data_IF_326854192344
#
_entry.id   IF_326854192344
#
_cell.length_a   1.000
_cell.length_b   1.000
_cell.length_c   1.000
_cell.angle_alpha   90.00
_cell.angle_beta   90.00
_cell.angle_gamma   90.00
#
_symmetry.space_group_name_H-M   'P 1'
#
loop_
_entity.id
_entity.type
_entity.pdbx_description
1 polymer ?
#
# COMPACT_ATOMS: atom_id res chain seq x y z
N UNK A 1 -26.64 10.67 12.11
CA UNK A 1 -26.64 10.82 11.06
C UNK A 1 -27.39 10.41 9.74
N UNK A 2 -27.54 10.41 8.38
CA UNK A 2 -28.08 9.93 8.05
C UNK A 2 -27.17 9.35 7.00
N UNK A 3 -26.58 7.90 5.79
CA UNK A 3 -25.70 7.41 4.95
C UNK A 3 -25.52 8.39 3.94
N UNK A 4 -24.77 8.63 3.58
CA UNK A 4 -24.05 9.49 2.72
C UNK A 4 -23.70 8.80 1.59
N UNK A 5 -23.54 9.35 0.66
CA UNK A 5 -23.50 8.33 -0.90
C UNK A 5 -21.58 9.18 -1.35
N UNK A 6 -20.73 8.58 -1.34
CA UNK A 6 -19.78 8.68 -1.86
C UNK A 6 -19.22 8.60 -3.05
N UNK A 7 -18.19 9.57 -3.50
CA UNK A 7 -17.80 9.43 -4.90
C UNK A 7 -16.37 8.76 -5.10
N UNK A 8 -15.68 8.00 -5.33
CA UNK A 8 -14.74 7.28 -5.49
C UNK A 8 -14.24 7.13 -6.60
N UNK A 9 -12.65 7.31 -6.68
CA UNK A 9 -11.81 7.14 -7.34
C UNK A 9 -10.66 5.91 -7.43
N UNK A 10 -10.99 4.91 -8.27
CA UNK A 10 -10.43 3.44 -8.22
C UNK A 10 -9.02 3.37 -8.78
N UNK A 11 -7.94 2.99 -8.29
CA UNK A 11 -6.12 2.25 -9.23
C UNK A 11 -6.77 1.48 -9.06
N UNK A 12 -6.26 0.37 -10.39
CA UNK A 12 -7.17 -0.88 -10.90
C UNK A 12 -5.64 -1.51 -10.78
N UNK A 13 -4.60 -1.09 -11.14
CA UNK A 13 -3.65 -1.24 -11.62
C UNK A 13 -2.34 -0.99 -11.19
N UNK A 14 -1.05 -1.45 -10.48
CA UNK A 14 0.00 -0.72 -11.03
C UNK A 14 0.46 -0.79 -12.13
N UNK A 15 1.65 0.45 -12.59
CA UNK A 15 2.47 0.82 -13.39
C UNK A 15 3.74 1.14 -13.53
N UNK A 16 4.40 0.43 -13.81
CA UNK A 16 6.33 0.24 -12.90
C UNK A 16 7.07 1.89 -13.82
N UNK A 17 6.57 1.35 -15.26
CA UNK A 17 7.15 2.19 -16.02
C UNK A 17 6.41 3.43 -16.78
N UNK A 18 6.73 4.37 -17.56
CA UNK A 18 5.62 5.21 -18.74
C UNK A 18 4.63 6.05 -18.27
N UNK A 19 3.79 6.08 -18.92
CA UNK A 19 2.81 7.00 -18.24
C UNK A 19 1.42 6.27 -17.95
N UNK A 20 0.78 6.53 -16.60
CA UNK A 20 -0.30 5.91 -16.13
C UNK A 20 -1.69 6.09 -17.28
N UNK A 21 -1.88 4.94 -18.00
CA UNK A 21 -3.32 4.78 -18.83
C UNK A 21 -4.24 5.75 -17.61
N UNK A 22 -5.54 6.38 -18.59
CA UNK A 22 -6.49 6.84 -17.58
C UNK A 22 -7.70 6.02 -17.55
N UNK A 23 -7.71 4.68 -18.58
CA UNK A 23 -8.62 3.31 -17.90
C UNK A 23 -7.84 3.22 -16.59
N UNK A 24 -6.85 3.29 -16.24
CA UNK A 24 -6.44 2.06 -14.76
C UNK A 24 -7.26 3.51 -13.63
N UNK A 25 -8.20 3.92 -14.16
CA UNK A 25 -8.79 4.79 -12.90
C UNK A 25 -10.29 4.58 -13.29
N UNK A 26 -11.14 3.70 -12.13
CA UNK A 26 -12.73 3.93 -11.87
C UNK A 26 -13.30 4.76 -11.48
N UNK A 27 -14.18 5.51 -11.31
CA UNK A 27 -14.97 6.32 -10.81
C UNK A 27 -15.98 5.73 -10.26
N UNK A 28 -16.71 5.24 -9.23
CA UNK A 28 -16.91 4.39 -8.14
C UNK A 28 -18.28 5.43 -7.61
N UNK A 29 -19.92 5.57 -7.81
CA UNK A 29 -20.48 6.35 -7.26
C UNK A 29 -21.65 5.97 -6.29
N UNK A 30 -21.61 4.54 -6.50
CA UNK A 30 -22.37 3.15 -5.98
C UNK A 30 -21.88 2.94 -3.94
N UNK A 31 -21.35 3.88 -3.78
CA UNK A 31 -20.65 3.50 -2.36
C UNK A 31 -21.35 4.77 -1.27
N UNK A 32 -21.78 4.02 -0.56
CA UNK A 32 -22.59 4.83 0.72
C UNK A 32 -21.54 4.69 2.44
N UNK A 33 -22.17 5.38 2.64
CA UNK A 33 -20.82 5.69 4.11
C UNK A 33 -21.83 6.09 4.91
N UNK A 34 -22.18 5.72 6.01
CA UNK A 34 -22.73 6.17 7.69
C UNK A 34 -21.62 6.32 8.45
N UNK A 35 -21.24 7.48 9.28
CA UNK A 35 -20.86 7.70 9.94
C UNK A 35 -21.37 7.43 11.31
N UNK A 36 -22.77 7.03 11.52
CA UNK A 36 -23.13 6.16 12.95
C UNK A 36 -22.32 4.74 13.03
N UNK A 37 -22.49 4.24 11.88
CA UNK A 37 -22.17 2.50 11.49
C UNK A 37 -20.37 2.20 11.45
N UNK A 38 -20.10 3.31 10.89
CA UNK A 38 -18.54 3.16 9.89
C UNK A 38 -17.59 3.75 10.95
N UNK A 39 -17.96 4.69 11.52
CA UNK A 39 -16.82 5.23 12.35
C UNK A 39 -16.56 4.89 13.65
N UNK A 40 -14.89 4.70 13.91
CA UNK A 40 -14.49 3.92 14.95
C UNK A 40 -14.03 5.44 16.38
N UNK A 41 -13.99 5.11 17.65
CA UNK A 41 -13.65 6.04 18.13
C UNK A 41 -12.18 6.29 18.15
N UNK A 42 -11.52 7.94 17.99
CA UNK A 42 -10.65 8.44 17.71
C UNK A 42 -10.81 8.71 15.92
N UNK A 43 -12.05 8.41 14.85
CA UNK A 43 -11.81 8.57 13.55
C UNK A 43 -12.42 9.67 13.45
N UNK A 44 -12.01 10.57 12.36
CA UNK A 44 -13.02 11.66 11.40
C UNK A 44 -12.89 11.52 10.30
N UNK A 45 -14.84 11.98 10.09
CA UNK A 45 -15.52 11.81 9.16
C UNK A 45 -15.36 13.45 8.66
N UNK A 46 -14.62 13.02 6.95
CA UNK A 46 -14.23 14.64 6.28
C UNK A 46 -15.09 14.82 4.81
N UNK A 47 -15.79 15.98 4.29
CA UNK A 47 -16.01 16.26 3.05
C UNK A 47 -14.60 16.56 2.53
N UNK A 48 -13.96 16.20 1.66
CA UNK A 48 -12.98 16.45 0.67
C UNK A 48 -13.67 18.16 -0.20
N UNK A 49 -12.96 18.84 0.04
CA UNK A 49 -13.59 19.97 -0.70
C UNK A 49 -12.44 20.16 -2.19
N UNK A 50 -10.97 19.91 -2.07
CA UNK A 50 -10.03 20.20 -2.57
C UNK A 50 -9.09 18.97 -2.64
N UNK A 51 -8.49 18.34 -3.82
CA UNK A 51 -7.31 17.42 -3.42
C UNK A 51 -6.35 17.66 -4.79
N UNK A 52 -5.21 17.90 -4.36
CA UNK A 52 -3.75 18.06 -5.02
C UNK A 52 -3.46 17.18 -6.27
N UNK A 53 -3.14 17.26 -7.05
CA UNK A 53 -2.37 16.21 -7.86
C UNK A 53 -0.88 16.58 -8.05
N UNK A 54 0.02 15.85 -7.44
CA UNK A 54 1.26 15.88 -6.86
C UNK A 54 2.23 15.15 -7.99
N UNK A 55 3.07 15.25 -8.64
CA UNK A 55 4.40 14.73 -9.85
C UNK A 55 4.38 13.24 -8.80
N UNK A 56 5.30 13.72 -7.38
CA UNK A 56 5.19 12.11 -6.07
C UNK A 56 4.14 11.02 -6.14
N UNK A 57 2.65 11.41 -6.63
CA UNK A 57 1.81 10.58 -6.54
C UNK A 57 2.31 9.21 -8.14
N UNK A 58 3.05 9.19 -8.92
CA UNK A 58 3.65 8.62 -9.75
C UNK A 58 3.93 7.31 -9.49
N UNK A 59 4.89 7.40 -8.18
CA UNK A 59 5.73 6.79 -7.59
C UNK A 59 4.93 6.02 -6.81
N UNK A 60 3.76 6.30 -6.47
CA UNK A 60 3.14 5.41 -5.44
C UNK A 60 2.39 4.17 -6.31
N UNK A 61 2.09 4.54 -7.88
CA UNK A 61 1.62 3.67 -8.59
C UNK A 61 2.41 2.51 -9.25
N UNK A 62 4.02 2.53 -8.62
CA UNK A 62 4.56 1.58 -9.11
C UNK A 62 4.18 0.33 -8.16
N UNK A 63 4.60 -0.94 -8.68
CA UNK A 63 4.61 -2.27 -7.13
C UNK A 63 6.07 -1.83 -6.76
N UNK A 64 5.71 -1.75 -5.52
CA UNK A 64 6.85 -1.93 -4.25
C UNK A 64 7.76 -3.19 -4.80
N UNK A 65 8.61 -3.33 -5.20
CA UNK A 65 9.66 -4.59 -5.16
C UNK A 65 10.11 -4.44 -3.17
N UNK A 66 9.40 -5.75 -2.82
CA UNK A 66 9.79 -5.75 -0.83
C UNK A 66 11.03 -5.97 -1.34
N UNK A 67 12.16 -4.70 -1.28
CA UNK A 67 13.97 -4.93 -0.81
C UNK A 67 13.61 -6.03 0.38
N UNK A 68 13.54 -7.52 0.26
CA UNK A 68 13.85 -8.25 0.99
C UNK A 68 15.59 -7.59 1.79
N UNK A 69 15.10 -6.97 3.06
CA UNK A 69 16.44 -6.60 3.95
C UNK A 69 17.51 -7.78 3.85
N UNK A 70 18.18 -8.16 2.94
CA UNK A 70 19.41 -8.76 2.80
C UNK A 70 20.59 -8.25 3.20
N UNK A 71 20.43 -7.48 4.51
CA UNK A 71 21.69 -7.20 4.99
C UNK A 71 22.85 -7.91 4.52
N UNK A 72 24.33 -7.50 3.98
CA UNK A 72 24.90 -8.18 3.48
C UNK A 72 25.71 -8.82 4.98
N UNK A 73 25.89 -10.03 5.26
CA UNK A 73 26.06 -10.78 5.71
C UNK A 73 27.72 -10.93 6.00
N UNK A 74 28.36 -10.21 7.38
CA UNK A 74 29.83 -10.39 7.32
C UNK A 74 29.60 -12.21 6.86
N UNK A 75 30.96 -11.66 6.15
CA UNK A 75 31.80 -12.83 5.75
C UNK A 75 32.59 -12.93 6.66
N UNK A 76 32.39 -14.22 7.97
CA UNK A 76 33.11 -15.08 8.64
C UNK A 76 33.85 -15.61 7.99
N UNK A 77 35.08 -16.00 7.07
CA UNK A 77 35.76 -16.73 6.66
C UNK A 77 35.55 -18.24 7.64
N UNK A 78 34.91 -19.15 6.82
CA UNK A 78 35.13 -20.83 7.52
C UNK A 78 34.73 -21.30 5.92
N UNK A 79 35.42 -22.04 5.75
CA UNK A 79 35.67 -23.41 4.20
C UNK A 79 35.12 -24.23 4.96
N UNK A 80 33.74 -24.58 3.76
CA UNK A 80 33.51 -26.33 3.84
C UNK A 80 32.48 -26.21 2.31
N UNK A 81 33.10 -27.46 1.46
CA UNK A 81 32.13 -27.58 -0.08
C UNK A 81 31.06 -28.23 0.61
N UNK A 82 30.00 -28.44 -0.21
CA UNK A 82 29.00 -29.69 -1.06
C UNK A 82 28.00 -29.17 -2.15
N UNK A 83 27.60 -29.45 -3.19
CA UNK A 83 26.76 -30.14 -3.69
C UNK A 83 25.47 -29.50 -3.62
N UNK A 84 24.18 -29.50 -4.62
CA UNK A 84 23.35 -30.00 -4.87
C UNK A 84 22.02 -29.70 -4.88
N UNK A 85 21.17 -29.27 -5.88
CA UNK A 85 20.00 -29.65 -6.55
C UNK A 85 18.71 -28.36 -6.28
N UNK A 86 18.43 -28.12 -7.23
CA UNK A 86 16.80 -27.68 -7.84
C UNK A 86 15.86 -27.91 -7.40
N UNK A 87 14.65 -27.39 -6.79
CA UNK A 87 13.57 -27.85 -7.00
C UNK A 87 12.60 -26.77 -6.03
N UNK A 88 11.40 -25.73 -7.27
CA UNK A 88 11.00 -25.69 -7.06
C UNK A 88 8.86 -26.07 -6.55
N UNK A 89 8.56 -24.85 -5.86
CA UNK A 89 7.25 -25.43 -5.29
C UNK A 89 7.13 -23.88 -4.62
N UNK A 90 6.09 -23.18 -5.23
CA UNK A 90 5.38 -22.12 -5.08
C UNK A 90 4.20 -22.46 -3.66
N UNK A 91 4.50 -21.65 -2.43
CA UNK A 91 3.20 -21.89 -1.26
C UNK A 91 2.94 -20.98 -0.87
N UNK A 92 1.69 -20.55 -0.68
CA UNK A 92 1.01 -19.28 -0.03
C UNK A 92 1.52 -18.73 1.00
N UNK A 93 1.18 -17.77 1.26
CA UNK A 93 1.51 -16.92 2.44
C UNK A 93 0.93 -15.19 2.32
N UNK A 94 -0.48 -15.28 2.61
CA UNK A 94 -1.39 -14.25 3.35
C UNK A 94 -0.34 -12.45 4.04
N UNK A 95 -0.83 -11.76 3.68
CA UNK A 95 -0.22 -10.67 3.72
C UNK A 95 -0.87 -9.97 4.75
N UNK A 96 -0.65 -9.85 5.99
CA UNK A 96 -0.81 -8.78 7.28
C UNK A 96 -0.44 -7.62 7.31
N UNK A 97 -0.91 -6.42 6.55
CA UNK A 97 -0.64 -5.52 7.02
C UNK A 97 -1.12 -4.82 8.24
N UNK A 98 -0.04 -5.10 9.11
CA UNK A 98 0.03 -4.31 10.20
C UNK A 98 0.30 -2.88 10.36
N UNK A 99 -0.18 -1.78 10.26
CA UNK A 99 0.48 -0.25 10.16
C UNK A 99 0.97 -0.14 11.53
N UNK A 100 2.02 0.25 11.74
CA UNK A 100 2.26 1.12 12.91
C UNK A 100 2.39 2.78 12.97
N UNK A 101 1.86 2.66 13.95
CA UNK A 101 1.19 4.36 14.47
C UNK A 101 2.63 5.02 14.58
N UNK A 102 2.72 6.38 14.16
CA UNK A 102 3.71 7.13 14.38
C UNK A 102 3.91 7.88 15.37
N UNK A 103 4.40 8.07 16.18
CA UNK A 103 3.85 8.93 17.65
C UNK A 103 4.28 10.20 17.67
N UNK A 104 3.56 11.09 17.04
CA UNK A 104 4.15 12.57 16.94
C UNK A 104 3.93 13.51 18.17
N UNK A 105 4.95 12.81 19.15
CA UNK A 105 5.51 13.66 20.52
C UNK A 105 6.73 14.53 20.37
N UNK A 106 7.12 15.45 19.73
CA UNK A 106 7.42 16.38 19.76
C UNK A 106 7.31 17.74 18.77
N UNK A 107 6.70 18.24 18.92
CA UNK A 107 6.52 19.61 18.32
C UNK A 107 6.15 20.53 19.59
N UNK A 108 7.43 21.50 19.81
CA UNK A 108 7.00 21.99 20.74
C UNK A 108 5.62 23.37 20.58
#
# INVERSE_FOLDING_TARGET
MAPVEVTSILFKEFVNDGKVPEDNFVVNKEQRIDPEADLKDGQIFLRLLYLSVDPYMRTRMRKMEASAGQLPARNSSSSSSSSSSTSSTDSSTDLHLQLRHINTSSIL
#
